data_IF_640367272095
#
_entry.id   IF_640367272095
#
_cell.length_a   1.000
_cell.length_b   1.000
_cell.length_c   1.000
_cell.angle_alpha   90.00
_cell.angle_beta   90.00
_cell.angle_gamma   90.00
#
_symmetry.space_group_name_H-M   'P 1'
#
loop_
_entity.id
_entity.type
_entity.pdbx_description
1 polymer ?
#
# COMPACT_ATOMS: atom_id res chain seq x y z
N UNK A 1 32.48 11.41 -6.58
CA UNK A 1 31.48 12.36 -6.93
C UNK A 1 30.37 12.53 -6.17
N UNK A 2 30.43 14.04 -5.40
CA UNK A 2 29.64 14.44 -4.16
C UNK A 2 27.94 14.24 -5.00
N UNK A 3 27.62 14.73 -6.23
CA UNK A 3 26.21 14.16 -6.81
C UNK A 3 25.71 12.81 -6.63
N UNK A 4 26.65 11.94 -6.49
CA UNK A 4 26.34 10.23 -6.53
C UNK A 4 26.10 9.93 -5.00
N UNK A 5 26.98 10.58 -4.39
CA UNK A 5 26.46 10.22 -2.88
C UNK A 5 25.17 10.90 -2.11
N UNK A 6 25.18 11.82 -3.06
CA UNK A 6 23.33 12.71 -3.05
C UNK A 6 22.50 11.92 -3.69
N UNK A 7 22.51 11.05 -4.99
CA UNK A 7 21.73 10.41 -5.59
C UNK A 7 21.27 9.79 -4.63
N UNK A 8 22.42 8.68 -3.87
CA UNK A 8 21.90 7.90 -3.44
C UNK A 8 21.27 7.94 -2.02
N UNK A 9 21.52 9.30 -1.29
CA UNK A 9 20.95 9.55 0.19
C UNK A 9 19.73 9.66 -0.21
N UNK A 10 19.24 10.17 -1.81
CA UNK A 10 17.74 10.89 -1.86
C UNK A 10 17.10 9.32 -2.42
N UNK A 11 17.77 8.04 -2.81
CA UNK A 11 17.10 6.74 -3.07
C UNK A 11 16.78 6.79 -2.23
N UNK A 12 17.64 6.34 -1.05
CA UNK A 12 17.08 5.29 0.38
C UNK A 12 15.83 5.98 1.22
N UNK A 13 16.45 7.72 1.26
CA UNK A 13 14.62 8.22 1.83
C UNK A 13 13.85 8.03 0.73
N UNK A 14 13.43 8.15 -0.50
CA UNK A 14 12.38 7.57 -1.17
C UNK A 14 11.62 6.20 -0.83
N UNK A 15 12.79 5.19 -0.81
CA UNK A 15 12.51 4.07 0.20
C UNK A 15 11.79 4.03 1.19
N UNK A 16 12.72 4.87 2.12
CA UNK A 16 12.15 5.01 2.95
C UNK A 16 10.05 5.57 3.52
N UNK A 17 10.51 6.75 2.55
CA UNK A 17 9.24 7.45 2.85
C UNK A 17 8.05 6.67 1.90
N UNK A 18 8.10 5.75 1.19
CA UNK A 18 7.28 5.13 0.59
C UNK A 18 7.11 3.55 1.44
N UNK A 19 7.46 3.49 2.32
CA UNK A 19 7.66 2.28 3.18
C UNK A 19 6.25 2.81 3.94
N UNK A 20 6.58 4.29 4.64
CA UNK A 20 5.56 4.91 5.83
C UNK A 20 4.50 5.42 5.30
N UNK A 21 4.57 5.72 3.89
CA UNK A 21 3.05 5.95 3.30
C UNK A 21 2.39 4.61 2.84
N UNK A 22 2.58 3.34 2.58
CA UNK A 22 2.20 2.40 2.54
C UNK A 22 1.31 1.95 3.89
N UNK A 23 2.51 1.82 4.81
CA UNK A 23 2.26 1.52 6.44
C UNK A 23 0.76 2.23 6.80
N UNK A 24 0.89 3.66 6.70
CA UNK A 24 0.00 4.84 6.83
C UNK A 24 -1.39 4.30 5.92
N UNK A 25 -1.31 3.58 4.82
CA UNK A 25 -2.62 3.40 3.99
C UNK A 25 -3.36 2.02 4.64
N UNK A 26 -2.53 1.20 4.83
CA UNK A 26 -2.83 -0.24 5.35
C UNK A 26 -3.84 0.17 6.68
N UNK A 27 -2.79 0.75 7.38
CA UNK A 27 -3.43 0.99 8.85
C UNK A 27 -4.90 1.91 8.88
N UNK A 28 -5.00 2.98 7.99
CA UNK A 28 -6.21 3.48 8.00
C UNK A 28 -7.25 2.81 6.99
N UNK A 29 -7.56 1.68 6.23
CA UNK A 29 -8.01 0.85 5.36
C UNK A 29 -8.65 0.17 6.60
N UNK A 30 -7.62 -0.64 7.12
CA UNK A 30 -7.96 -1.55 8.50
C UNK A 30 -8.71 -1.02 9.45
N UNK A 31 -8.82 -0.06 9.57
CA UNK A 31 -9.29 0.98 10.72
C UNK A 31 -10.62 1.03 10.38
N UNK A 32 -10.68 1.50 8.95
CA UNK A 32 -12.09 1.72 8.14
C UNK A 32 -12.55 0.35 7.91
N UNK A 33 -11.95 -0.61 8.10
CA UNK A 33 -12.70 -2.07 7.47
C UNK A 33 -13.69 -2.22 9.17
N UNK A 34 -12.68 -1.94 10.58
CA UNK A 34 -13.39 -2.12 11.78
C UNK A 34 -14.56 -1.18 11.59
N UNK A 35 -14.19 0.24 11.72
CA UNK A 35 -15.50 1.08 11.94
C UNK A 35 -16.94 0.04 11.30
N UNK A 36 -16.36 0.04 9.86
CA UNK A 36 -17.43 -0.68 9.12
C UNK A 36 -18.35 -1.79 9.63
N UNK A 37 -17.68 -2.56 10.49
CA UNK A 37 -18.31 -4.09 10.77
C UNK A 37 -19.34 -3.40 12.21
N UNK A 38 -19.50 -2.28 12.66
CA UNK A 38 -19.67 -2.19 13.06
C UNK A 38 -21.52 -1.47 12.90
N UNK A 39 -21.36 -1.19 11.78
CA UNK A 39 -22.86 -0.90 11.01
C UNK A 39 -23.29 -2.23 10.15
N UNK A 40 -22.23 -2.92 9.80
CA UNK A 40 -22.32 -4.14 9.39
C UNK A 40 -21.64 -5.42 9.46
N UNK A 41 -21.95 -5.97 10.73
CA UNK A 41 -21.47 -7.44 11.31
C UNK A 41 -21.14 -8.16 10.58
N UNK A 42 -21.94 -8.48 9.47
CA UNK A 42 -21.51 -9.99 9.09
C UNK A 42 -20.74 -9.10 7.57
N UNK A 43 -20.13 -8.13 7.84
CA UNK A 43 -19.13 -7.75 6.80
C UNK A 43 -17.77 -9.13 6.34
N UNK A 44 -17.57 -9.63 5.45
CA UNK A 44 -16.02 -9.83 5.21
C UNK A 44 -14.96 -9.51 5.18
N UNK A 45 -14.23 -8.78 6.43
CA UNK A 45 -13.45 -8.38 5.79
C UNK A 45 -12.06 -9.26 5.21
N UNK A 46 -11.88 -10.73 5.05
CA UNK A 46 -11.10 -11.49 4.36
C UNK A 46 -10.77 -10.93 2.76
N UNK A 47 -12.29 -10.77 2.70
CA UNK A 47 -12.81 -10.90 0.60
C UNK A 47 -12.20 -9.02 0.42
N UNK A 48 -13.00 -8.38 1.52
CA UNK A 48 -12.44 -6.58 1.77
C UNK A 48 -10.47 -6.42 1.48
N UNK A 49 -9.96 -7.02 2.12
CA UNK A 49 -8.83 -7.39 2.46
C UNK A 49 -7.67 -7.71 0.98
N UNK A 50 -8.74 -8.58 0.23
CA UNK A 50 -7.96 -9.52 -0.83
C UNK A 50 -8.45 -8.17 -1.77
N UNK A 51 -8.83 -7.28 -2.02
CA UNK A 51 -9.36 -6.10 -2.35
C UNK A 51 -8.59 -5.35 -2.89
N UNK A 52 -8.12 -4.35 -1.60
CA UNK A 52 -6.80 -4.11 -1.30
C UNK A 52 -5.50 -4.23 -1.80
N UNK A 53 -5.05 -5.64 -1.68
CA UNK A 53 -3.72 -6.91 -1.71
C UNK A 53 -3.60 -6.43 -3.71
N UNK A 54 -4.70 -6.63 -3.98
CA UNK A 54 -5.09 -6.78 -5.43
C UNK A 54 -4.47 -5.39 -5.87
N UNK A 55 -4.19 -4.14 -5.10
CA UNK A 55 -3.82 -2.77 -5.82
C UNK A 55 -2.57 -2.54 -4.77
N UNK A 56 -0.96 -2.50 -6.10
CA UNK A 56 -0.04 -2.12 -5.92
C UNK A 56 -0.29 -0.42 -6.15
N UNK A 57 1.05 0.21 -5.21
CA UNK A 57 1.57 1.58 -5.29
C UNK A 57 2.46 1.22 -6.40
N UNK A 58 2.80 1.98 -7.26
CA UNK A 58 3.55 2.06 -8.26
C UNK A 58 3.52 3.97 -8.95
N UNK A 59 4.71 4.13 -8.32
CA UNK A 59 4.85 5.90 -8.13
C UNK A 59 3.99 7.18 -7.76
N UNK A 60 3.62 6.23 -6.62
CA UNK A 60 2.50 6.91 -5.86
C UNK A 60 1.04 6.61 -6.35
N UNK A 61 1.11 6.23 -7.55
CA UNK A 61 -0.46 6.05 -7.46
C UNK A 61 -1.09 4.57 -7.45
N UNK A 62 -2.80 4.07 -6.67
CA UNK A 62 -2.87 2.87 -6.82
C UNK A 62 -3.08 2.26 -8.20
N UNK A 63 -2.51 1.04 -8.28
CA UNK A 63 -2.54 0.50 -9.68
C UNK A 63 -3.25 -0.92 -9.34
N UNK A 64 -3.68 -1.32 -9.92
CA UNK A 64 -4.55 -3.14 -10.10
C UNK A 64 -2.94 -3.69 -10.36
N UNK A 65 -3.18 -4.99 -9.05
CA UNK A 65 -1.84 -5.87 -9.37
C UNK A 65 -2.51 -6.95 -10.35
N UNK A 66 -1.63 -6.84 -11.61
CA UNK A 66 -1.76 -8.19 -12.43
C UNK A 66 -1.15 -9.14 -11.91
N UNK A 67 -0.67 -10.00 -11.56
CA UNK A 67 -0.15 -11.48 -11.68
C UNK A 67 0.51 -11.52 -12.75
N UNK A 68 2.16 -11.59 -12.72
CA UNK A 68 3.04 -11.61 -13.77
C UNK A 68 3.05 -13.45 -14.47
N UNK A 69 2.21 -14.00 -14.05
CA UNK A 69 2.00 -15.52 -14.66
C UNK A 69 0.14 -15.76 -14.23
N UNK A 70 -0.70 -15.21 -14.98
CA UNK A 70 -2.21 -15.95 -15.50
C UNK A 70 -2.20 -15.83 -16.81
N UNK A 71 -1.32 -16.90 -17.41
CA UNK A 71 -1.26 -17.67 -19.08
C UNK A 71 -1.73 -18.77 -18.76
#
# INVERSE_FOLDING_TARGET
DALSQEKTALEELVEGLQIEVRAKYDSGFQFTLEQLRIVFPDLDKAKLGESDDLNKIVDGKLVPFVPADAA
#
